data_IF_954924891447
#
_entry.id   IF_954924891447
#
_cell.length_a   1.000
_cell.length_b   1.000
_cell.length_c   1.000
_cell.angle_alpha   90.00
_cell.angle_beta   90.00
_cell.angle_gamma   90.00
#
_symmetry.space_group_name_H-M   'P 1'
#
loop_
_entity.id
_entity.type
_entity.pdbx_description
1 polymer ?
#
# COMPACT_ATOMS: atom_id res chain seq x y z
N UNK A 1 15.01 -13.18 -34.30
CA UNK A 1 16.75 -12.96 -32.99
C UNK A 1 16.75 -11.22 -33.48
N UNK A 2 16.15 -10.42 -32.89
CA UNK A 2 16.85 -8.89 -33.13
C UNK A 2 17.84 -8.55 -32.18
N UNK A 3 18.43 -7.24 -32.29
CA UNK A 3 19.61 -6.96 -31.44
C UNK A 3 18.88 -6.10 -30.44
N UNK A 4 19.18 -6.41 -29.20
CA UNK A 4 18.09 -5.32 -28.16
C UNK A 4 19.44 -3.77 -27.65
N UNK A 5 18.89 -3.08 -28.65
CA UNK A 5 20.15 -1.95 -28.07
C UNK A 5 20.18 -1.89 -26.55
N UNK A 6 21.22 -1.42 -26.07
CA UNK A 6 21.51 -1.40 -24.88
C UNK A 6 21.33 0.80 -24.99
N UNK A 7 19.84 1.26 -24.92
CA UNK A 7 20.17 2.83 -24.97
C UNK A 7 20.20 3.15 -23.24
N UNK A 8 21.83 3.68 -22.89
CA UNK A 8 22.21 3.91 -21.67
C UNK A 8 21.30 5.71 -21.71
N UNK A 9 20.10 5.28 -20.96
CA UNK A 9 19.63 6.87 -20.30
C UNK A 9 20.58 7.48 -19.63
N UNK A 10 20.81 8.49 -20.26
CA UNK A 10 21.90 9.13 -19.19
C UNK A 10 21.00 10.29 -18.83
N UNK A 11 21.12 10.16 -17.28
CA UNK A 11 20.09 11.07 -16.72
C UNK A 11 20.63 12.34 -16.42
N UNK A 12 20.61 13.36 -17.45
CA UNK A 12 21.22 14.89 -17.31
C UNK A 12 19.69 15.36 -16.81
N UNK A 13 20.45 15.41 -15.41
CA UNK A 13 19.76 16.20 -14.47
C UNK A 13 19.02 17.95 -15.33
N UNK A 14 18.46 18.48 -16.10
CA UNK A 14 17.79 19.18 -16.67
C UNK A 14 17.11 19.39 -15.20
N UNK A 15 17.97 20.66 -14.72
CA UNK A 15 17.22 21.56 -13.41
C UNK A 15 15.97 22.34 -13.96
N UNK A 16 14.90 21.25 -14.70
CA UNK A 16 14.06 22.46 -15.19
C UNK A 16 13.52 23.66 -13.72
N UNK A 17 13.80 24.97 -14.43
CA UNK A 17 13.01 25.73 -13.97
C UNK A 17 11.86 25.95 -13.73
N UNK A 18 11.03 25.05 -13.00
CA UNK A 18 9.48 25.36 -12.74
C UNK A 18 9.07 26.60 -11.75
N UNK A 19 8.20 27.79 -12.64
CA UNK A 19 8.28 28.86 -11.49
C UNK A 19 7.44 28.46 -10.42
N UNK A 20 8.65 28.67 -9.08
CA UNK A 20 8.74 28.32 -8.10
C UNK A 20 7.23 29.25 -7.44
N UNK A 21 6.19 29.03 -7.05
CA UNK A 21 5.15 30.05 -6.81
C UNK A 21 5.54 29.70 -4.96
N UNK A 22 5.93 31.39 -4.75
CA UNK A 22 6.44 32.24 -3.60
C UNK A 22 4.73 32.17 -2.73
N UNK A 23 3.91 31.54 -3.41
CA UNK A 23 2.12 32.10 -2.67
C UNK A 23 2.39 31.06 -1.17
N UNK A 24 2.26 31.17 -0.36
CA UNK A 24 1.88 29.53 0.92
C UNK A 24 1.04 29.27 0.50
N UNK A 25 1.20 27.58 0.62
CA UNK A 25 -0.05 26.83 0.27
C UNK A 25 -0.16 26.76 0.89
N UNK A 26 -1.43 26.77 1.24
CA UNK A 26 -2.72 26.34 2.61
C UNK A 26 -2.62 24.96 2.26
N UNK A 27 -2.28 23.66 3.40
CA UNK A 27 -2.10 22.65 3.17
C UNK A 27 -3.41 22.06 4.23
N UNK A 28 -4.21 21.49 3.79
CA UNK A 28 -5.72 21.20 4.52
C UNK A 28 -5.75 19.77 5.44
N UNK A 29 -6.03 20.83 6.58
CA UNK A 29 -6.10 19.45 7.90
C UNK A 29 -6.31 18.01 7.01
N UNK A 30 -5.87 16.29 7.75
CA UNK A 30 -4.68 17.02 8.86
C UNK A 30 -3.68 16.16 8.23
N UNK A 31 -2.90 17.38 7.69
CA UNK A 31 -1.92 16.84 6.18
C UNK A 31 -0.46 18.19 6.97
N UNK A 32 0.68 18.40 7.06
CA UNK A 32 1.58 19.20 7.10
C UNK A 32 2.53 18.96 6.55
N UNK A 33 3.63 19.90 6.07
CA UNK A 33 4.75 19.89 5.30
C UNK A 33 5.97 19.66 6.17
N UNK A 34 6.77 18.58 5.65
CA UNK A 34 7.93 18.42 6.61
C UNK A 34 8.79 18.29 5.55
N UNK A 35 10.30 18.90 5.51
CA UNK A 35 10.87 18.93 4.35
C UNK A 35 10.59 18.85 3.07
N UNK A 36 9.40 19.75 2.38
CA UNK A 36 8.84 20.00 1.12
C UNK A 36 7.77 18.58 0.91
N UNK A 37 7.79 17.64 1.55
CA UNK A 37 7.14 16.66 1.72
C UNK A 37 5.37 16.83 2.69
N UNK A 38 4.51 16.88 1.77
CA UNK A 38 2.89 16.74 2.34
C UNK A 38 3.06 15.13 3.59
N UNK A 39 2.90 15.24 5.07
CA UNK A 39 3.24 14.05 5.81
C UNK A 39 1.57 13.87 6.03
N UNK A 40 1.00 12.91 6.75
CA UNK A 40 -0.17 12.81 7.25
C UNK A 40 -0.38 13.16 8.80
N UNK A 41 -1.01 14.11 9.73
CA UNK A 41 -0.57 13.76 11.19
C UNK A 41 -1.39 12.70 11.63
N UNK A 42 -0.54 11.46 12.46
CA UNK A 42 -1.34 10.35 12.94
C UNK A 42 -1.98 10.75 14.19
N UNK A 43 -3.17 10.01 13.91
CA UNK A 43 -4.17 10.34 15.26
C UNK A 43 -3.43 9.92 16.76
N UNK A 44 -3.32 10.66 17.44
CA UNK A 44 -2.27 10.27 18.72
C UNK A 44 -3.39 9.56 19.78
N UNK A 45 -4.26 9.28 19.64
CA UNK A 45 -5.05 8.76 21.09
C UNK A 45 -5.07 7.15 20.84
N UNK A 46 -4.59 6.82 21.87
CA UNK A 46 -4.40 5.41 21.94
C UNK A 46 -5.63 4.87 22.14
N UNK A 47 -7.20 5.37 22.80
CA UNK A 47 -8.57 4.37 22.42
C UNK A 47 -8.81 4.31 20.48
N UNK A 48 -8.23 5.43 20.15
CA UNK A 48 -8.33 5.43 18.53
C UNK A 48 -7.11 4.18 17.90
N UNK A 49 -6.47 4.17 18.56
CA UNK A 49 -5.39 3.30 17.67
C UNK A 49 -6.35 1.85 17.95
N UNK A 50 -6.60 1.44 19.47
CA UNK A 50 -7.18 -0.16 19.95
C UNK A 50 -8.18 0.21 19.52
N UNK A 51 -9.37 0.69 19.19
CA UNK A 51 -10.65 0.44 18.13
C UNK A 51 -10.36 0.24 16.38
N UNK A 52 -8.94 1.51 15.89
CA UNK A 52 -9.05 0.84 15.13
C UNK A 52 -8.18 -0.63 14.36
N UNK A 53 -7.58 -0.89 15.20
CA UNK A 53 -6.57 -2.47 15.61
C UNK A 53 -7.82 -3.65 15.61
N UNK A 54 -8.43 -3.35 16.81
CA UNK A 54 -9.90 -4.62 17.07
C UNK A 54 -10.37 -4.15 15.56
N UNK A 55 -10.86 -3.58 14.79
CA UNK A 55 -11.39 -3.79 13.04
C UNK A 55 -11.07 -4.24 12.59
N UNK A 56 -9.64 -3.70 12.24
CA UNK A 56 -8.94 -4.29 11.45
C UNK A 56 -8.91 -5.89 11.69
N UNK A 57 -8.61 -6.19 12.88
CA UNK A 57 -8.14 -7.88 13.20
C UNK A 57 -9.34 -8.44 13.15
N UNK A 58 -10.97 -7.96 13.22
CA UNK A 58 -12.47 -8.44 13.35
C UNK A 58 -13.11 -8.97 12.17
N UNK A 59 -12.51 -7.87 11.01
CA UNK A 59 -13.23 -8.09 9.49
C UNK A 59 -12.11 -8.87 8.99
N UNK A 60 -10.30 -9.34 9.21
CA UNK A 60 -9.85 -9.94 8.98
C UNK A 60 -10.20 -11.34 8.97
N UNK A 61 -10.17 -11.47 10.21
CA UNK A 61 -10.78 -12.75 10.97
C UNK A 61 -11.83 -13.20 10.17
N UNK A 62 -13.05 -12.13 10.52
CA UNK A 62 -14.30 -12.74 9.87
C UNK A 62 -14.37 -13.21 8.58
N UNK A 63 -13.81 -12.45 7.70
CA UNK A 63 -13.34 -12.95 5.83
C UNK A 63 -12.34 -14.46 5.99
N UNK A 64 -11.49 -14.58 6.76
CA UNK A 64 -10.91 -15.45 6.67
C UNK A 64 -12.07 -16.92 7.17
N UNK A 65 -12.70 -16.69 8.31
CA UNK A 65 -13.77 -17.50 8.13
C UNK A 65 -14.86 -18.20 7.18
N UNK A 66 -15.19 -16.67 6.74
CA UNK A 66 -15.86 -16.50 5.44
C UNK A 66 -15.74 -17.29 4.09
N UNK A 67 -14.27 -16.64 3.84
CA UNK A 67 -13.86 -17.88 2.77
C UNK A 67 -13.86 -19.19 3.04
N UNK A 68 -13.09 -19.79 4.50
CA UNK A 68 -13.09 -20.81 4.62
C UNK A 68 -14.59 -21.50 4.57
N UNK A 69 -16.23 -21.11 5.17
CA UNK A 69 -17.00 -21.77 5.89
C UNK A 69 -17.95 -21.80 4.33
N UNK A 70 -17.78 -20.46 3.70
CA UNK A 70 -18.79 -19.90 2.99
C UNK A 70 -18.79 -19.95 1.75
N UNK A 71 -17.36 -20.43 1.09
CA UNK A 71 -17.08 -20.71 0.00
C UNK A 71 -16.73 -21.74 -0.26
N UNK A 72 -16.97 -22.41 -1.69
CA UNK A 72 -16.66 -23.59 -2.20
C UNK A 72 -15.56 -23.73 -2.79
N UNK A 73 -15.05 -22.93 -3.17
CA UNK A 73 -13.75 -22.82 -3.41
C UNK A 73 -12.76 -21.46 -4.03
N UNK A 74 -11.93 -21.02 -2.95
CA UNK A 74 -10.74 -19.94 -3.23
C UNK A 74 -10.07 -20.40 -3.69
N UNK A 75 -9.15 -20.04 -4.71
CA UNK A 75 -7.69 -20.40 -4.90
C UNK A 75 -7.16 -18.73 -4.70
N UNK A 76 -5.85 -18.66 -4.23
CA UNK A 76 -4.83 -17.87 -4.36
C UNK A 76 -3.66 -17.97 -4.72
N UNK A 77 -2.93 -17.31 -5.86
CA UNK A 77 -2.15 -17.60 -7.29
C UNK A 77 -0.88 -17.00 -6.47
N UNK A 78 0.18 -17.14 -6.82
CA UNK A 78 1.86 -16.86 -6.26
C UNK A 78 1.44 -16.12 -4.63
N UNK A 79 0.50 -16.51 -3.87
CA UNK A 79 1.09 -16.55 -2.57
C UNK A 79 1.96 -16.15 -1.84
N UNK A 80 3.26 -17.80 -2.38
CA UNK A 80 4.21 -17.90 -1.65
C UNK A 80 5.05 -16.73 -1.60
N UNK A 81 5.67 -16.60 -3.02
CA UNK A 81 6.14 -15.40 -3.95
C UNK A 81 6.15 -14.07 -3.29
N UNK A 82 4.74 -13.46 -3.31
CA UNK A 82 4.08 -12.59 -2.32
C UNK A 82 4.43 -12.46 -1.00
N UNK A 83 4.43 -13.31 -0.53
CA UNK A 83 4.68 -13.20 0.65
C UNK A 83 5.86 -13.07 1.18
N UNK A 84 6.96 -13.82 0.31
CA UNK A 84 8.52 -13.83 0.63
C UNK A 84 9.00 -12.74 0.09
N UNK A 85 8.12 -11.85 -1.07
CA UNK A 85 8.58 -10.03 -1.20
C UNK A 85 7.68 -9.61 -0.16
N UNK A 86 6.90 -9.56 0.75
CA UNK A 86 6.33 -8.81 1.64
C UNK A 86 6.94 -8.75 3.01
N UNK A 87 7.87 -9.86 3.03
CA UNK A 87 8.55 -10.19 4.81
C UNK A 87 9.69 -9.94 4.57
N UNK A 88 10.61 -9.94 3.15
CA UNK A 88 12.09 -9.84 3.49
C UNK A 88 12.11 -8.75 4.12
N UNK A 89 12.92 -9.03 5.33
CA UNK A 89 13.66 -7.76 5.94
C UNK A 89 14.72 -6.66 5.42
N UNK A 90 15.55 -7.55 4.02
CA UNK A 90 16.09 -6.77 3.40
C UNK A 90 15.63 -5.66 2.47
N UNK A 91 14.01 -5.72 2.25
CA UNK A 91 13.30 -4.50 1.64
C UNK A 91 13.73 -3.21 1.34
N UNK A 92 14.26 -2.54 0.94
CA UNK A 92 14.53 -1.03 0.87
C UNK A 92 13.03 -0.17 0.55
N UNK A 93 12.60 -0.40 -0.36
CA UNK A 93 11.39 0.33 -1.66
C UNK A 93 10.22 -0.47 -0.43
N UNK A 94 8.84 0.34 -0.74
CA UNK A 94 7.36 0.14 -0.45
C UNK A 94 6.96 -0.92 -1.55
N UNK A 95 6.06 -1.49 -1.26
CA UNK A 95 4.90 -2.16 -2.45
C UNK A 95 4.17 -1.53 -2.45
N UNK A 96 3.61 -1.53 -4.07
CA UNK A 96 2.62 -1.04 -4.55
C UNK A 96 1.99 -2.22 -5.45
N UNK A 97 0.53 -2.44 -4.69
CA UNK A 97 -0.46 -3.52 -5.38
C UNK A 97 -0.95 -2.78 -6.29
N UNK A 98 -1.58 -3.06 -7.75
CA UNK A 98 -2.45 -2.89 -8.34
C UNK A 98 -3.28 -3.66 -8.18
N UNK A 99 -4.61 -3.39 -8.00
CA UNK A 99 -5.85 -4.20 -7.94
C UNK A 99 -6.53 -3.51 -8.71
N UNK A 100 -7.29 -4.96 -9.54
CA UNK A 100 -8.86 -4.41 -9.80
C UNK A 100 -9.76 -4.33 -8.79
N UNK A 101 -10.68 -3.23 -9.13
CA UNK A 101 -12.05 -3.02 -7.84
C UNK A 101 -12.94 -3.29 -8.59
N UNK A 102 -13.77 -4.18 -8.07
CA UNK A 102 -15.14 -4.39 -8.58
C UNK A 102 -15.74 -4.45 -7.44
N UNK A 103 -15.52 -4.74 -6.37
CA UNK A 103 -16.57 -4.19 -4.93
C UNK A 103 -15.64 -3.50 -3.76
N UNK A 104 -15.95 -2.79 -2.39
CA UNK A 104 -15.26 -2.75 -1.49
C UNK A 104 -15.28 -3.99 -0.82
N UNK A 105 -15.60 -5.56 -1.24
CA UNK A 105 -15.92 -6.51 -0.06
C UNK A 105 -13.99 -6.79 -0.64
N UNK A 106 -13.58 -6.84 -1.54
CA UNK A 106 -12.63 -6.87 -2.13
C UNK A 106 -10.86 -6.79 -1.10
N UNK A 107 -11.11 -5.37 -0.82
CA UNK A 107 -9.66 -5.44 0.56
C UNK A 107 -10.17 -6.57 1.85
N UNK A 108 -11.21 -6.41 2.27
CA UNK A 108 -11.13 -7.36 3.24
C UNK A 108 -11.03 -8.97 3.11
N UNK A 109 -11.56 -9.24 2.00
CA UNK A 109 -11.29 -10.34 1.28
C UNK A 109 -10.10 -10.74 0.99
N UNK A 110 -9.49 -10.34 0.42
CA UNK A 110 -7.31 -10.11 0.69
C UNK A 110 -6.85 -10.27 2.00
N UNK A 111 -7.62 -9.39 2.64
CA UNK A 111 -6.71 -9.64 4.16
C UNK A 111 -7.08 -11.07 4.52
N UNK A 112 -8.27 -11.30 4.49
CA UNK A 112 -8.68 -12.79 5.05
C UNK A 112 -8.12 -14.04 4.37
N UNK A 113 -7.84 -13.72 2.69
CA UNK A 113 -7.09 -14.34 2.29
C UNK A 113 -5.27 -14.75 3.22
N UNK A 114 -5.17 -13.97 3.60
CA UNK A 114 -3.47 -14.03 3.95
C UNK A 114 -3.18 -14.72 5.07
N UNK A 115 -2.37 -15.79 4.74
CA UNK A 115 -1.82 -16.93 6.03
C UNK A 115 -1.73 -15.47 7.74
N UNK A 116 -1.85 -16.57 8.39
CA UNK A 116 -1.47 -15.86 10.18
C UNK A 116 -0.27 -16.84 10.24
N UNK A 117 0.63 -15.79 10.37
CA UNK A 117 1.87 -16.00 10.67
C UNK A 117 2.65 -15.17 11.85
#
# INVERSE_FOLDING_TARGET
>A
MLPRMKEQVQSTKVLENYPTTLKPVEVPAPYHVENGKMVLKPATSKLWGIASWCCLVSVSLFCKIFLKLCTSSTTVYNEESFLELLMDPKRTRPILTVSNHTSTIDDPLIWGSLPLR
#
